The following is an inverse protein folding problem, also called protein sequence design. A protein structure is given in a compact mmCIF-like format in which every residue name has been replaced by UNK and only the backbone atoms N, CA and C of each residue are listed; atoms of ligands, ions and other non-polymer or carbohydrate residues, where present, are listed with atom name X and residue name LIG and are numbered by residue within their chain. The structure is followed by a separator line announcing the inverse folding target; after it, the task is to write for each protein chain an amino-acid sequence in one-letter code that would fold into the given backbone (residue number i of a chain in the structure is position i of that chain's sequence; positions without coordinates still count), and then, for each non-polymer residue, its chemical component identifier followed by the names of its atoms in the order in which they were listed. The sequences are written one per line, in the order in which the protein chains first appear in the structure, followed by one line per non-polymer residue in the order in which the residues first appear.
data_IF_302166395580
#
_entry.id   IF_302166395580
#
_cell.length_a   1.000
_cell.length_b   1.000
_cell.length_c   1.000
_cell.angle_alpha   90.00
_cell.angle_beta   90.00
_cell.angle_gamma   90.00
#
_symmetry.space_group_name_H-M   'P 1'
#
loop_
_entity.id
_entity.type
_entity.pdbx_description
1 polymer ?
#
# COMPACT_ATOMS: atom_id res chain seq x y z
N UNK A 1 -2.45 -8.50 -8.45
CA UNK A 1 -0.95 -7.31 -8.60
C UNK A 1 -0.35 -6.85 -7.48
N UNK A 2 1.12 -6.97 -7.29
CA UNK A 2 1.41 -6.60 -6.14
C UNK A 2 2.11 -5.13 -6.43
N UNK A 3 1.70 -4.36 -5.75
CA UNK A 3 2.73 -3.19 -5.02
C UNK A 3 3.56 -2.93 -3.86
N UNK A 4 4.24 -2.22 -3.63
CA UNK A 4 5.41 -2.55 -2.20
C UNK A 4 5.79 -1.20 -1.86
N UNK A 5 5.09 -0.19 -1.23
CA UNK A 5 5.15 1.03 0.03
C UNK A 5 6.70 0.94 0.98
N UNK A 6 7.43 1.93 0.69
CA UNK A 6 8.81 2.06 1.53
C UNK A 6 8.92 3.61 1.68
N UNK A 7 9.70 3.42 2.84
CA UNK A 7 9.68 4.83 3.31
C UNK A 7 10.28 5.32 3.05
N UNK A 8 11.12 5.29 1.67
CA UNK A 8 11.56 6.13 0.49
C UNK A 8 10.89 5.71 -0.86
N UNK A 9 10.14 4.66 -1.36
CA UNK A 9 9.67 4.68 -2.35
C UNK A 9 8.21 4.25 -2.36
N UNK A 10 7.43 4.82 -3.42
CA UNK A 10 6.42 4.19 -3.12
C UNK A 10 5.49 4.63 -4.71
N UNK A 11 4.22 3.53 -4.74
CA UNK A 11 3.74 3.81 -6.54
C UNK A 11 3.19 4.78 -6.35
N UNK A 12 2.39 5.55 -7.37
CA UNK A 12 1.66 7.16 -7.17
C UNK A 12 0.19 6.26 -6.42
N UNK A 13 -0.37 7.28 -5.57
CA UNK A 13 -1.18 7.14 -5.15
C UNK A 13 -2.72 6.68 -6.14
N UNK A 14 -2.60 6.96 -6.81
CA UNK A 14 -3.47 6.74 -7.65
C UNK A 14 -3.66 5.38 -8.25
N UNK A 15 -2.59 4.82 -8.35
CA UNK A 15 -2.28 3.08 -8.30
C UNK A 15 -2.85 2.19 -7.63
N UNK A 16 -2.42 2.86 -5.97
CA UNK A 16 -2.86 2.68 -5.12
C UNK A 16 -4.78 2.45 -4.91
N UNK A 17 -4.94 3.42 -5.31
CA UNK A 17 -6.35 3.69 -5.41
C UNK A 17 -6.98 2.90 -6.88
N UNK A 18 -6.11 1.94 -7.28
CA UNK A 18 -7.42 1.35 -8.48
C UNK A 18 -6.95 -0.02 -7.81
N UNK A 19 -6.50 -0.44 -6.89
CA UNK A 19 -6.03 -2.34 -6.51
C UNK A 19 -7.41 -2.86 -5.58
N UNK A 20 -7.59 -4.11 -6.22
CA UNK A 20 -8.79 -4.56 -5.63
C UNK A 20 -8.44 -5.74 -5.30
N UNK A 21 -9.77 -6.87 -5.73
CA UNK A 21 -10.05 -8.30 -5.32
C UNK A 21 -8.40 -8.90 -5.79
N UNK A 22 -7.61 -9.93 -5.49
CA UNK A 22 -6.31 -10.21 -5.87
C UNK A 22 -5.28 -9.73 -5.98
N UNK A 23 -5.22 -8.21 -5.75
CA UNK A 23 -4.25 -7.17 -5.41
C UNK A 23 -3.66 -7.34 -4.01
N UNK A 24 -2.17 -7.05 -3.85
CA UNK A 24 -1.57 -7.19 -2.70
C UNK A 24 -1.23 -5.63 -2.47
N UNK A 25 -0.82 -4.81 -1.41
CA UNK A 25 -0.20 -4.07 -0.81
C UNK A 25 1.00 -4.22 0.20
N UNK A 26 1.74 -4.18 -0.17
CA UNK A 26 3.04 -4.94 0.67
C UNK A 26 3.75 -3.22 1.55
N UNK A 27 3.57 -3.54 2.72
CA UNK A 27 4.16 -1.93 3.53
C UNK A 27 5.75 -2.84 4.35
N UNK A 28 6.53 -2.03 3.76
CA UNK A 28 7.70 -2.07 4.84
C UNK A 28 7.98 -1.62 6.04
N UNK A 29 8.77 -2.20 6.86
CA UNK A 29 9.16 -1.28 8.34
C UNK A 29 9.70 0.10 8.51
N UNK A 30 9.11 1.11 8.92
CA UNK A 30 8.91 2.44 9.31
C UNK A 30 8.05 3.48 7.51
N UNK A 31 7.82 2.58 6.82
CA UNK A 31 6.92 3.39 5.89
C UNK A 31 5.74 4.33 6.44
N UNK A 32 5.55 3.94 8.15
CA UNK A 32 4.82 4.92 8.70
C UNK A 32 5.57 6.48 9.13
N UNK A 33 7.19 6.53 8.92
CA UNK A 33 7.68 7.82 9.19
C UNK A 33 7.49 8.45 7.80
N UNK A 34 6.92 8.27 6.57
CA UNK A 34 6.62 9.03 5.66
C UNK A 34 5.84 9.96 5.93
N UNK A 35 6.12 11.28 5.67
CA UNK A 35 5.76 12.62 5.68
C UNK A 35 4.32 13.05 5.13
N UNK A 36 3.89 11.16 3.59
CA UNK A 36 2.87 11.47 3.26
C UNK A 36 2.00 10.37 3.48
N UNK A 37 2.83 9.56 4.75
CA UNK A 37 1.55 8.46 4.98
C UNK A 37 0.22 8.41 5.20
N UNK A 38 0.00 9.19 6.03
CA UNK A 38 -1.53 9.57 6.05
C UNK A 38 -2.50 8.91 4.86
N UNK A 39 -1.75 10.01 3.45
CA UNK A 39 -2.93 9.41 1.98
C UNK A 39 -2.29 8.10 1.55
N UNK A 40 -1.21 7.54 1.83
CA UNK A 40 -1.26 6.36 1.52
C UNK A 40 -2.11 5.40 2.73
N UNK A 41 -2.39 5.62 3.99
CA UNK A 41 -3.29 4.76 4.76
C UNK A 41 -4.64 5.45 4.53
N UNK A 42 -5.26 6.34 3.63
CA UNK A 42 -6.64 6.23 3.41
C UNK A 42 -6.74 5.38 1.54
N UNK A 43 -5.93 5.80 0.86
CA UNK A 43 -5.44 4.83 -0.77
C UNK A 43 -5.44 3.66 -0.29
N UNK A 44 -4.62 2.88 0.52
CA UNK A 44 -4.78 1.50 1.02
C UNK A 44 -5.75 1.03 1.80
N UNK A 45 -6.75 1.80 2.31
CA UNK A 45 -8.38 1.69 2.95
C UNK A 45 -9.26 1.67 2.02
N UNK A 46 -9.07 2.44 0.87
CA UNK A 46 -10.02 2.07 -0.14
C UNK A 46 -9.63 1.12 -0.86
N UNK A 47 -8.27 0.36 -1.13
CA UNK A 47 -8.09 -0.78 -1.77
C UNK A 47 -8.38 -1.82 -1.20
N UNK A 48 -8.14 -2.15 0.33
CA UNK A 48 -8.63 -2.97 1.21
C UNK A 48 -10.24 -2.94 1.12
N UNK A 49 -10.85 -2.27 1.30
CA UNK A 49 -12.88 -2.18 1.19
C UNK A 49 -12.89 -2.32 -0.40
N UNK A 50 -11.88 -2.26 -1.57
CA UNK A 50 -12.48 -3.29 -2.98
C UNK A 50 -11.54 -4.70 -2.77
N UNK A 51 -11.52 -5.10 -1.58
CA UNK A 51 -11.04 -7.02 -1.77
C UNK A 51 -9.44 -6.85 -1.65
N UNK A 52 -8.43 -5.49 -1.94
CA UNK A 52 -7.63 -5.73 -1.88
C UNK A 52 -6.59 -6.38 -0.48
N UNK A 53 -5.69 -7.07 -0.55
CA UNK A 53 -4.90 -7.63 0.67
C UNK A 53 -3.96 -6.76 1.14
N UNK A 54 -3.74 -5.92 2.14
CA UNK A 54 -2.46 -5.55 2.65
C UNK A 54 -1.66 -6.31 4.06
N UNK A 55 -0.42 -6.11 3.26
CA UNK A 55 0.23 -6.96 4.30
C UNK A 55 1.54 -6.54 4.89
N UNK A 56 1.94 -6.62 6.05
CA UNK A 56 3.56 -6.08 6.58
C UNK A 56 4.61 -7.03 5.99
N UNK A 57 5.58 -6.70 5.77
CA UNK A 57 7.05 -7.57 5.39
C UNK A 57 6.19 -8.73 4.04
N UNK A 58 6.99 -8.47 2.49
CA UNK A 58 7.07 -9.76 1.89
C UNK A 58 8.30 -10.33 2.64
N UNK A 59 8.09 -11.38 3.25
CA UNK A 59 8.60 -12.96 3.32
C UNK A 59 9.24 -13.01 1.62
N UNK A 60 9.99 -12.94 1.83
CA UNK A 60 10.37 -13.93 0.60
C UNK A 60 10.47 -15.41 0.74
#
# INVERSE_FOLDING_TARGET
MERSITTHVAPALGDVRRMGEGDTVWMSPGVQERSDWGRYVDAIAGAIARGADARWCRHG
#
